data_IF_850586329468
#
_entry.id   IF_850586329468
#
_cell.length_a   1.000
_cell.length_b   1.000
_cell.length_c   1.000
_cell.angle_alpha   90.00
_cell.angle_beta   90.00
_cell.angle_gamma   90.00
#
_symmetry.space_group_name_H-M   'P 1'
#
loop_
_entity.id
_entity.type
_entity.pdbx_description
1 polymer ?
#
# COMPACT_ATOMS: atom_id res chain seq x y z
N UNK A 1 -0.52 -25.44 -4.57
CA UNK A 1 1.18 -24.48 -5.46
C UNK A 1 1.23 -23.35 -5.05
N UNK A 2 2.51 -23.05 -5.22
CA UNK A 2 2.87 -21.53 -5.12
C UNK A 2 3.94 -21.37 -6.04
N UNK A 3 4.15 -20.01 -6.51
CA UNK A 3 4.91 -20.07 -7.85
C UNK A 3 5.47 -18.43 -7.74
N UNK A 4 6.86 -18.41 -8.18
CA UNK A 4 7.40 -17.36 -8.27
C UNK A 4 7.81 -16.57 -9.50
N UNK A 5 7.89 -15.46 -9.44
CA UNK A 5 8.43 -14.29 -10.66
C UNK A 5 8.80 -13.36 -10.45
N UNK A 6 9.23 -12.78 -11.66
CA UNK A 6 9.68 -11.66 -12.34
C UNK A 6 8.81 -11.35 -13.10
N UNK A 7 8.28 -10.06 -12.84
CA UNK A 7 6.97 -9.56 -13.72
C UNK A 7 7.95 -8.71 -14.23
N UNK A 8 7.67 -8.86 -15.42
CA UNK A 8 8.20 -7.45 -17.09
C UNK A 8 7.83 -6.53 -16.83
N UNK A 9 8.65 -5.21 -17.29
CA UNK A 9 7.92 -4.02 -17.99
C UNK A 9 6.18 -4.17 -18.77
N UNK A 10 6.54 -5.02 -19.44
CA UNK A 10 5.12 -5.68 -20.68
C UNK A 10 4.36 -5.66 -19.56
N UNK A 11 4.21 -6.21 -18.75
CA UNK A 11 2.60 -6.73 -17.73
C UNK A 11 2.34 -5.57 -17.45
N UNK A 12 0.60 -5.34 -17.76
CA UNK A 12 -0.18 -4.26 -17.17
C UNK A 12 0.28 -4.24 -15.27
N UNK A 13 0.34 -5.32 -15.20
CA UNK A 13 0.59 -5.32 -13.52
C UNK A 13 1.88 -4.33 -12.88
N UNK A 14 3.31 -4.48 -13.61
CA UNK A 14 3.98 -3.85 -13.73
C UNK A 14 3.27 -2.15 -13.42
N UNK A 15 3.06 -1.63 -14.29
CA UNK A 15 2.73 -0.08 -14.80
C UNK A 15 1.72 0.18 -13.53
N UNK A 16 1.08 -1.10 -13.02
CA UNK A 16 -0.02 -0.38 -11.94
C UNK A 16 0.72 -0.52 -10.28
N UNK A 17 1.73 -1.14 -10.43
CA UNK A 17 2.58 -1.22 -9.52
C UNK A 17 3.62 0.44 -9.09
N UNK A 18 3.85 0.42 -10.72
CA UNK A 18 4.31 1.61 -10.61
C UNK A 18 3.47 2.98 -10.34
N UNK A 19 2.51 3.26 -10.96
CA UNK A 19 1.26 4.09 -10.24
C UNK A 19 0.80 4.11 -8.59
N UNK A 20 0.75 2.81 -8.47
CA UNK A 20 0.25 2.66 -7.32
C UNK A 20 1.48 3.52 -6.35
N UNK A 21 2.91 2.91 -6.51
CA UNK A 21 3.84 3.85 -5.68
C UNK A 21 4.04 4.89 -5.94
N UNK A 22 3.93 5.49 -7.38
CA UNK A 22 3.67 7.09 -7.75
C UNK A 22 2.85 7.95 -6.67
N UNK A 23 1.77 7.88 -6.88
CA UNK A 23 0.39 7.81 -5.87
C UNK A 23 0.48 7.50 -4.61
N UNK A 24 1.18 6.68 -3.64
CA UNK A 24 1.49 6.58 -2.65
C UNK A 24 2.32 7.48 -1.94
N UNK A 25 3.87 7.44 -2.55
CA UNK A 25 4.63 8.66 -2.46
C UNK A 25 3.91 10.06 -2.18
N UNK A 26 2.72 10.61 -3.50
CA UNK A 26 2.23 11.99 -3.84
C UNK A 26 1.20 12.27 -2.50
N UNK A 27 0.06 11.17 -2.12
CA UNK A 27 -0.28 10.70 -0.41
C UNK A 27 0.52 10.92 0.90
N UNK A 28 1.52 10.55 0.60
CA UNK A 28 2.09 10.13 2.00
C UNK A 28 2.98 11.82 2.00
N UNK A 29 3.81 12.45 1.07
CA UNK A 29 4.03 13.74 1.27
C UNK A 29 3.29 14.50 1.18
N UNK A 30 1.91 14.58 0.65
CA UNK A 30 0.76 15.32 1.04
C UNK A 30 0.11 15.05 2.74
N UNK A 31 0.23 14.16 3.29
CA UNK A 31 -0.26 13.68 4.57
C UNK A 31 0.51 14.41 5.58
N UNK A 32 2.13 14.32 5.19
CA UNK A 32 2.99 14.33 6.33
C UNK A 32 3.04 16.15 6.29
N UNK A 33 2.69 16.77 5.54
CA UNK A 33 2.44 18.39 5.38
C UNK A 33 1.14 18.76 5.91
N UNK A 34 0.32 17.75 5.70
CA UNK A 34 -1.19 18.11 6.68
C UNK A 34 -0.71 18.14 8.03
N UNK A 35 -0.56 17.09 8.36
CA UNK A 35 -0.21 16.58 9.77
C UNK A 35 0.44 17.37 10.63
N UNK A 36 2.05 18.48 9.87
CA UNK A 36 2.15 19.10 10.32
C UNK A 36 1.44 20.38 10.74
N UNK A 37 0.79 20.91 9.77
CA UNK A 37 -0.59 21.74 9.42
C UNK A 37 -1.34 22.10 11.16
N UNK A 38 -1.59 20.59 10.97
CA UNK A 38 -3.26 20.94 11.83
C UNK A 38 -2.58 19.85 13.39
N UNK A 39 -1.26 20.14 13.38
CA UNK A 39 -0.56 20.07 14.42
C UNK A 39 -0.38 17.99 14.77
N UNK A 40 -0.81 16.91 14.16
CA UNK A 40 -0.60 15.92 14.76
C UNK A 40 0.77 15.11 14.65
N UNK A 41 0.44 14.60 15.82
CA UNK A 41 2.32 14.03 16.31
C UNK A 41 2.22 12.43 15.71
N UNK A 42 1.20 11.84 15.38
CA UNK A 42 1.67 10.39 14.44
C UNK A 42 2.42 10.34 13.32
N UNK A 43 3.05 9.20 13.16
CA UNK A 43 4.17 9.23 11.62
C UNK A 43 3.28 7.90 11.24
N UNK A 44 1.85 7.72 11.57
CA UNK A 44 1.11 6.12 11.14
C UNK A 44 0.01 6.92 10.60
N UNK A 45 -0.17 6.63 9.33
CA UNK A 45 -1.90 6.68 8.86
C UNK A 45 -2.62 5.64 7.62
N UNK A 46 -3.78 5.39 7.56
CA UNK A 46 -4.05 4.82 6.17
C UNK A 46 -4.32 5.85 5.30
N UNK A 47 -3.38 5.20 4.42
CA UNK A 47 -3.37 6.34 2.81
C UNK A 47 -4.89 6.00 2.00
N UNK A 48 -5.95 6.80 2.53
CA UNK A 48 -7.03 7.12 2.20
C UNK A 48 -7.55 8.77 1.62
N UNK A 49 -7.29 8.86 0.36
CA UNK A 49 -7.84 10.42 0.14
C UNK A 49 -9.54 10.48 0.16
N UNK A 50 -10.08 9.72 1.04
CA UNK A 50 -11.29 9.69 0.86
C UNK A 50 -12.02 9.39 2.64
N UNK A 51 -10.96 9.01 3.58
CA UNK A 51 -11.46 9.20 5.08
C UNK A 51 -9.88 9.95 5.97
N UNK A 52 -9.71 10.63 6.78
CA UNK A 52 -8.62 10.52 8.15
C UNK A 52 -8.90 9.41 8.76
N UNK A 53 -7.84 8.85 8.47
CA UNK A 53 -7.61 7.76 9.67
C UNK A 53 -6.27 7.54 10.18
N UNK A 54 -5.49 7.70 10.89
CA UNK A 54 -4.10 7.74 11.96
C UNK A 54 -4.13 6.48 12.86
N UNK A 55 -2.65 6.42 13.23
CA UNK A 55 -2.73 5.58 14.41
C UNK A 55 -2.30 6.43 15.29
N UNK A 56 -3.14 7.11 16.25
CA UNK A 56 -2.98 7.86 17.00
C UNK A 56 -2.33 8.03 18.32
N UNK A 57 -1.06 9.10 18.92
CA UNK A 57 -0.52 9.14 19.84
C UNK A 57 -1.39 9.45 21.00
N UNK A 58 -0.71 9.38 22.46
CA UNK A 58 -1.53 9.48 23.55
C UNK A 58 -2.02 11.22 23.18
N UNK A 59 -1.02 12.34 22.70
CA UNK A 59 -1.58 13.50 22.41
C UNK A 59 -1.91 13.87 20.96
N UNK A 60 -2.09 13.08 20.15
CA UNK A 60 -3.15 13.16 19.27
C UNK A 60 -4.53 12.53 19.43
N UNK A 61 -4.62 11.90 20.73
CA UNK A 61 -6.22 11.42 21.30
C UNK A 61 -6.72 12.52 22.41
N UNK A 62 -5.92 13.85 23.14
CA UNK A 62 -6.29 14.24 23.64
C UNK A 62 -6.82 15.58 22.89
N UNK A 63 -5.97 15.77 22.34
CA UNK A 63 -6.76 16.64 21.21
C UNK A 63 -7.13 16.57 20.06
N UNK A 64 -7.71 15.31 19.32
CA UNK A 64 -8.54 15.20 18.42
C UNK A 64 -9.37 14.30 18.98
N UNK A 65 -9.01 13.70 19.59
CA UNK A 65 -10.44 12.17 20.42
C UNK A 65 -11.47 12.41 20.05
N UNK A 66 -12.25 13.68 20.43
CA UNK A 66 -13.37 13.86 20.38
C UNK A 66 -13.98 14.23 18.64
N UNK A 67 -13.20 14.36 18.03
CA UNK A 67 -13.68 14.02 16.46
C UNK A 67 -13.44 12.22 15.59
N UNK A 68 -13.06 11.28 16.72
CA UNK A 68 -13.00 9.93 16.01
C UNK A 68 -14.14 9.36 16.24
N UNK A 69 -14.28 8.28 15.23
CA UNK A 69 -15.17 7.04 15.89
C UNK A 69 -15.11 6.66 17.27
N UNK A 70 -16.34 6.64 17.57
CA UNK A 70 -16.35 5.91 19.43
C UNK A 70 -15.88 4.60 19.05
N UNK A 71 -15.67 3.55 18.21
CA UNK A 71 -15.40 2.65 18.84
C UNK A 71 -14.36 1.69 17.89
N UNK A 72 -13.66 2.77 17.17
CA UNK A 72 -12.65 3.10 16.47
C UNK A 72 -11.44 4.42 16.87
N UNK A 73 -10.47 4.26 17.41
CA UNK A 73 -9.87 5.71 17.84
C UNK A 73 -8.85 5.55 16.58
N UNK A 74 -8.50 6.92 16.16
CA UNK A 74 -7.47 7.65 15.35
C UNK A 74 -8.67 7.25 13.89
N UNK A 75 -10.06 6.88 13.70
CA UNK A 75 -10.13 7.03 12.32
C UNK A 75 -11.73 8.21 12.66
N UNK A 76 -11.79 9.25 11.89
CA UNK A 76 -12.49 10.42 11.78
C UNK A 76 -13.77 10.15 11.31
N UNK A 77 -14.94 11.04 12.22
CA UNK A 77 -15.85 10.90 11.67
C UNK A 77 -15.68 12.12 10.33
N UNK A 78 -16.52 11.57 9.32
CA UNK A 78 -16.35 12.26 8.24
C UNK A 78 -17.16 13.83 8.28
N UNK A 79 -17.86 14.38 9.00
CA UNK A 79 -18.11 15.33 9.43
C UNK A 79 -17.16 16.60 10.14
N UNK A 80 -15.98 15.84 10.49
CA UNK A 80 -15.48 16.70 11.17
C UNK A 80 -14.45 17.17 10.82
N UNK A 81 -14.27 18.29 11.45
CA UNK A 81 -12.97 19.45 10.64
C UNK A 81 -11.95 19.12 9.89
N UNK A 82 -11.18 17.74 10.80
CA UNK A 82 -9.85 17.63 10.32
C UNK A 82 -9.86 16.66 8.89
N UNK A 83 -11.13 15.41 9.28
CA UNK A 83 -11.42 14.69 8.26
C UNK A 83 -12.08 15.74 6.95
N UNK A 84 -12.36 16.36 6.97
CA UNK A 84 -12.73 17.65 5.48
C UNK A 84 -11.56 17.91 5.02
N UNK A 85 -10.86 19.15 6.07
CA UNK A 85 -9.39 19.49 5.67
C UNK A 85 -8.74 18.83 5.00
N UNK A 86 -8.91 17.43 5.42
CA UNK A 86 -7.59 16.21 4.50
C UNK A 86 -8.80 16.23 3.14
N UNK A 87 -9.95 15.49 3.07
CA UNK A 87 -10.12 15.14 1.94
C UNK A 87 -10.18 16.30 0.94
N UNK A 88 -10.78 17.64 1.63
CA UNK A 88 -10.47 18.47 0.61
C UNK A 88 -9.20 18.82 -0.03
N UNK A 89 -8.36 19.11 1.09
CA UNK A 89 -6.70 19.28 0.38
C UNK A 89 -5.85 17.50 -0.56
N UNK A 90 -6.92 16.68 -0.32
CA UNK A 90 -6.82 16.03 -1.39
C UNK A 90 -7.18 15.93 -2.40
N UNK A 91 -8.46 16.38 -2.65
CA UNK A 91 -9.49 16.68 -4.09
C UNK A 91 -8.79 18.23 -5.04
N UNK A 92 -8.30 19.17 -4.03
CA UNK A 92 -7.45 19.89 -4.52
C UNK A 92 -6.27 19.65 -5.58
N UNK A 93 -5.65 18.78 -4.50
CA UNK A 93 -4.19 17.87 -5.57
C UNK A 93 -4.66 16.77 -6.88
N UNK A 94 -6.10 16.71 -6.74
CA UNK A 94 -6.45 15.40 -6.98
C UNK A 94 -5.30 13.90 -6.85
N UNK A 95 -5.16 13.99 -5.88
CA UNK A 95 -5.38 12.33 -5.10
C UNK A 95 -6.05 11.79 -5.24
N UNK A 96 -5.46 10.28 -5.25
CA UNK A 96 -6.45 9.43 -4.99
C UNK A 96 -6.11 8.29 -3.89
N UNK A 97 -7.23 7.17 -3.51
CA UNK A 97 -6.42 6.23 -2.61
C UNK A 97 -5.29 5.12 -3.17
N UNK A 98 -4.43 5.29 -2.98
CA UNK A 98 -3.52 4.36 -3.86
C UNK A 98 -4.27 3.01 -3.16
N UNK A 99 -4.00 1.94 -4.49
CA UNK A 99 -4.68 1.01 -4.26
C UNK A 99 -3.42 0.08 -4.97
N UNK A 100 -2.33 -1.27 -4.43
CA UNK A 100 -1.23 -1.99 -4.68
C UNK A 100 -2.39 -3.05 -5.49
N UNK A 101 -1.82 -3.58 -6.80
CA UNK A 101 -2.11 -4.49 -7.87
C UNK A 101 -2.67 -5.85 -6.73
N UNK A 102 -3.34 -6.09 -7.06
CA UNK A 102 -3.86 -7.61 -6.29
C UNK A 102 -3.80 -8.79 -7.07
N UNK A 103 -2.48 -9.76 -7.26
CA UNK A 103 -2.62 -10.72 -8.26
C UNK A 103 -4.03 -12.00 -8.50
N UNK A 104 -4.69 -11.86 -7.29
CA UNK A 104 -5.91 -13.29 -7.45
C UNK A 104 -7.05 -12.84 -8.55
N UNK A 105 -6.58 -11.31 -8.79
CA UNK A 105 -7.81 -11.19 -9.76
C UNK A 105 -7.32 -11.17 -11.43
N UNK A 106 -6.03 -10.98 -11.67
CA UNK A 106 -5.20 -10.77 -12.57
C UNK A 106 -4.97 -12.38 -12.91
N UNK A 107 -4.46 -13.65 -12.14
CA UNK A 107 -4.55 -15.07 -12.10
C UNK A 107 -6.32 -15.69 -12.62
N UNK A 108 -6.89 -14.66 -12.07
CA UNK A 108 -8.67 -15.32 -12.16
C UNK A 108 -8.81 -16.24 -11.30
N UNK A 109 -7.88 -16.35 -9.99
CA UNK A 109 -8.22 -17.42 -9.22
C UNK A 109 -8.68 -17.02 -8.24
N UNK A 110 -10.10 -18.02 -7.52
CA UNK A 110 -11.09 -17.07 -6.80
C UNK A 110 -10.73 -18.75 -5.53
N UNK A 111 -11.08 -18.43 -4.39
CA UNK A 111 -10.56 -18.85 -3.12
C UNK A 111 -9.55 -18.78 -2.54
N UNK A 112 -9.19 -19.54 -1.94
CA UNK A 112 -7.94 -20.05 -0.86
C UNK A 112 -6.77 -19.17 -1.32
N UNK A 113 -5.85 -17.89 -1.44
CA UNK A 113 -5.32 -17.46 -2.34
C UNK A 113 -4.09 -16.80 -1.03
N UNK A 114 -2.88 -16.22 -1.45
CA UNK A 114 -1.66 -15.69 -1.10
C UNK A 114 -0.79 -15.48 -1.90
N UNK A 115 -0.97 -13.90 -2.25
CA UNK A 115 0.39 -13.10 -3.07
C UNK A 115 1.45 -12.17 -2.25
N UNK A 116 2.37 -12.10 -2.78
CA UNK A 116 3.53 -10.96 -2.22
C UNK A 116 3.91 -10.69 -3.81
N UNK A 117 4.12 -9.11 -3.65
CA UNK A 117 4.45 -8.10 -5.10
C UNK A 117 4.74 -6.95 -3.85
N UNK A 118 6.52 -6.88 -4.41
CA UNK A 118 7.43 -6.08 -4.33
C UNK A 118 8.50 -5.82 -5.60
N UNK A 119 9.06 -4.24 -5.10
CA UNK A 119 10.08 -3.92 -5.89
C UNK A 119 11.39 -4.13 -5.27
N UNK A 120 12.40 -3.94 -6.10
CA UNK A 120 13.90 -4.32 -5.34
C UNK A 120 14.61 -4.47 -6.70
N UNK A 121 15.57 -2.84 -6.77
CA UNK A 121 16.29 -2.32 -7.08
C UNK A 121 15.57 -2.47 -9.17
N UNK A 122 14.64 -1.39 -8.93
CA UNK A 122 13.74 -1.43 -9.87
C UNK A 122 12.97 -2.91 -10.85
N UNK A 123 13.31 -3.72 -10.09
CA UNK A 123 12.91 -5.20 -10.83
C UNK A 123 11.38 -5.35 -9.42
N UNK A 124 10.09 -6.08 -10.33
CA UNK A 124 9.34 -5.83 -9.50
C UNK A 124 9.02 -7.88 -9.54
N UNK A 125 9.39 -8.10 -8.37
CA UNK A 125 8.99 -9.89 -7.54
C UNK A 125 7.52 -9.67 -7.38
N UNK A 126 6.98 -11.32 -8.04
CA UNK A 126 5.90 -11.31 -7.17
C UNK A 126 6.06 -12.98 -6.97
N UNK A 127 4.88 -13.38 -5.84
CA UNK A 127 4.81 -15.12 -5.56
C UNK A 127 3.53 -14.69 -5.48
N UNK A 128 2.77 -15.95 -6.30
CA UNK A 128 1.42 -16.42 -6.08
C UNK A 128 1.18 -18.12 -5.79
N UNK A 129 0.16 -17.82 -4.53
CA UNK A 129 -0.14 -19.81 -4.26
C UNK A 129 -1.39 -19.30 -4.14
N UNK A 130 -2.28 -20.18 -4.73
CA UNK A 130 -3.64 -21.15 -4.70
C UNK A 130 -3.38 -22.40 -4.21
N UNK A 131 -4.65 -23.16 -4.02
CA UNK A 131 -4.77 -24.39 -3.90
C UNK A 131 -5.27 -25.31 -4.87
N UNK A 132 -5.49 -24.03 -6.44
CA UNK A 132 -5.58 -25.28 -7.19
C UNK A 132 -4.50 -24.76 -8.85
N UNK A 133 -4.37 -25.40 -9.94
CA UNK A 133 -3.91 -24.89 -10.50
C UNK A 133 -4.45 -24.05 -11.65
N UNK A 134 -3.13 -23.20 -12.02
CA UNK A 134 -3.34 -22.32 -12.73
C UNK A 134 -2.26 -21.55 -13.39
N UNK A 135 -2.27 -20.86 -14.93
CA UNK A 135 -1.34 -20.94 -15.33
C UNK A 135 -0.48 -19.77 -15.21
N UNK A 136 0.77 -19.37 -15.90
CA UNK A 136 1.54 -18.11 -15.64
C UNK A 136 1.07 -17.14 -16.95
N UNK A 137 0.61 -16.29 -16.33
CA UNK A 137 0.65 -14.89 -16.68
C UNK A 137 1.42 -14.39 -17.82
N UNK A 138 1.17 -13.31 -19.39
CA UNK A 138 1.93 -13.16 -20.22
C UNK A 138 2.55 -11.49 -18.90
N UNK A 139 4.21 -11.72 -19.55
CA UNK A 139 4.97 -11.16 -18.75
C UNK A 139 5.39 -11.43 -17.37
N UNK A 140 4.70 -12.90 -16.80
CA UNK A 140 5.42 -13.24 -15.30
C UNK A 140 6.50 -14.62 -15.87
N UNK A 141 7.62 -13.90 -15.69
CA UNK A 141 8.98 -14.92 -15.64
C UNK A 141 8.99 -15.87 -14.76
N UNK A 142 8.74 -16.94 -14.57
CA UNK A 142 9.02 -17.64 -13.91
C UNK A 142 10.38 -17.70 -12.87
N UNK A 143 10.27 -17.79 -11.65
CA UNK A 143 11.88 -17.74 -10.66
C UNK A 143 11.16 -19.39 -9.70
N UNK A 144 12.89 -19.88 -9.82
CA UNK A 144 13.00 -20.53 -8.20
C UNK A 144 12.49 -20.62 -6.99
N UNK A 145 11.83 -20.74 -6.21
CA UNK A 145 11.50 -20.02 -4.59
C UNK A 145 13.23 -19.46 -3.79
N UNK A 146 14.00 -20.43 -3.74
CA UNK A 146 15.41 -20.21 -3.88
C UNK A 146 16.16 -18.99 -4.22
N UNK A 147 15.66 -18.56 -5.45
CA UNK A 147 16.13 -17.50 -6.13
C UNK A 147 15.56 -16.20 -5.58
N UNK A 148 13.91 -16.55 -5.54
CA UNK A 148 13.24 -15.23 -4.84
C UNK A 148 13.68 -15.16 -3.27
N UNK A 149 13.79 -15.80 -2.43
CA UNK A 149 14.01 -15.90 -1.47
C UNK A 149 15.36 -15.09 -0.73
N UNK A 150 16.68 -15.23 -1.52
CA UNK A 150 17.69 -15.02 -1.96
C UNK A 150 17.76 -13.34 -1.98
N UNK A 151 17.00 -13.00 -3.20
CA UNK A 151 16.97 -11.16 -3.18
C UNK A 151 16.09 -10.66 -2.25
N UNK A 152 15.36 -11.55 -1.35
CA UNK A 152 14.78 -10.65 0.07
C UNK A 152 15.87 -10.19 1.01
N UNK A 153 16.17 -12.04 1.24
CA UNK A 153 17.37 -11.57 2.38
C UNK A 153 18.64 -11.12 1.83
N UNK A 154 18.92 -10.95 0.72
CA UNK A 154 20.19 -9.96 0.50
C UNK A 154 20.01 -8.36 0.75
N UNK A 155 19.08 -8.37 0.45
CA UNK A 155 18.34 -6.99 -0.02
C UNK A 155 18.11 -6.48 2.32
N UNK A 156 17.20 -7.45 2.76
CA UNK A 156 17.07 -6.98 4.47
C UNK A 156 18.38 -6.97 5.08
N UNK A 157 20.05 -7.93 4.23
CA UNK A 157 21.24 -7.67 4.83
C UNK A 157 22.02 -6.13 4.67
N UNK A 158 21.29 -5.92 3.46
CA UNK A 158 21.58 -4.66 2.66
C UNK A 158 21.27 -3.31 3.93
N UNK A 159 20.34 -3.60 3.97
CA UNK A 159 19.44 -2.90 5.06
C UNK A 159 20.30 -2.21 6.45
N UNK A 160 21.07 -3.60 6.79
CA UNK A 160 21.55 -3.44 8.31
C UNK A 160 23.07 -3.02 8.28
N UNK A 161 23.33 -2.45 7.15
CA UNK A 161 24.99 -1.85 6.70
C UNK A 161 24.15 -0.17 7.17
#
# INVERSE_FOLDING_TARGET
MEKYYIVTTDSPIYKEYIDYKAMSKKVNTAFVEFAKEQGFETHEYYQSAERLYICPTGGDIDKFGKYFKKDTPGLFKKNSLPAKAWINKCQELGLKSPHKPTLSFEFRVFGRTSSRLFMINDVLYASFKADCDFDNLEGFKELKASEFFRVIEDYEESLKK
#
